data_IF_039151515760
#
_entry.id   IF_039151515760
#
_cell.length_a   1.000
_cell.length_b   1.000
_cell.length_c   1.000
_cell.angle_alpha   90.00
_cell.angle_beta   90.00
_cell.angle_gamma   90.00
#
_symmetry.space_group_name_H-M   'P 1'
#
loop_
_entity.id
_entity.type
_entity.pdbx_description
1 polymer ?
#
# COMPACT_ATOMS: atom_id res chain seq x y z
N UNK A 1 37.43 -32.23 13.45
CA UNK A 1 36.13 -32.38 13.23
C UNK A 1 35.31 -31.73 14.11
N UNK A 2 35.09 -30.60 14.33
CA UNK A 2 33.53 -29.97 15.43
C UNK A 2 32.37 -31.34 14.67
N UNK A 3 32.22 -31.83 15.37
CA UNK A 3 30.96 -32.40 15.58
C UNK A 3 29.86 -31.69 15.47
N UNK A 4 29.27 -31.60 14.36
CA UNK A 4 27.93 -30.61 14.31
C UNK A 4 26.89 -31.43 15.01
N UNK A 5 26.21 -30.26 15.81
CA UNK A 5 25.28 -30.40 16.65
C UNK A 5 24.17 -31.45 16.02
N UNK A 6 23.68 -32.54 16.00
CA UNK A 6 22.80 -33.26 15.11
C UNK A 6 21.60 -33.06 15.95
N UNK A 7 21.63 -32.65 16.86
CA UNK A 7 20.24 -31.85 17.57
C UNK A 7 19.60 -30.36 17.62
N UNK A 8 18.71 -29.79 17.96
CA UNK A 8 18.24 -28.49 18.69
C UNK A 8 17.30 -28.82 19.00
N UNK A 9 16.98 -27.98 20.19
CA UNK A 9 15.81 -27.74 21.03
C UNK A 9 15.18 -26.25 20.05
N UNK A 10 13.76 -26.30 19.50
CA UNK A 10 13.34 -25.16 19.56
C UNK A 10 11.77 -25.05 20.27
N UNK A 11 12.17 -23.70 20.95
CA UNK A 11 10.89 -23.65 22.26
C UNK A 11 9.43 -23.98 21.85
N UNK A 12 9.07 -24.12 22.10
CA UNK A 12 7.07 -24.58 21.02
C UNK A 12 6.00 -23.98 21.67
N UNK A 13 6.57 -22.97 23.40
CA UNK A 13 5.58 -22.01 23.76
C UNK A 13 6.11 -20.87 24.16
N UNK A 14 5.40 -19.98 24.15
CA UNK A 14 5.51 -18.22 24.50
C UNK A 14 6.28 -18.59 26.35
N UNK A 15 6.53 -17.66 26.48
CA UNK A 15 6.89 -17.58 28.20
C UNK A 15 7.82 -18.67 28.95
N UNK A 16 8.07 -19.78 27.90
CA UNK A 16 9.25 -20.57 28.74
C UNK A 16 10.18 -20.26 29.42
N UNK A 17 10.68 -20.38 30.69
CA UNK A 17 11.49 -20.78 31.53
C UNK A 17 12.99 -21.58 31.42
N UNK A 18 13.75 -20.47 31.49
CA UNK A 18 14.81 -20.78 31.51
C UNK A 18 15.53 -20.93 33.15
N UNK A 19 15.84 -21.86 33.61
CA UNK A 19 16.34 -22.20 34.88
C UNK A 19 18.04 -21.87 35.32
N UNK A 20 18.12 -22.38 36.43
CA UNK A 20 19.08 -22.67 37.21
C UNK A 20 19.68 -23.93 37.19
N UNK A 21 18.76 -24.88 37.60
CA UNK A 21 18.95 -25.48 38.04
C UNK A 21 17.19 -26.91 37.27
N UNK A 22 17.48 -28.21 36.98
CA UNK A 22 16.28 -29.14 36.94
C UNK A 22 15.28 -29.07 37.64
N UNK A 23 14.61 -27.74 38.24
CA UNK A 23 13.44 -28.30 39.09
C UNK A 23 12.39 -26.52 39.13
N UNK A 24 11.38 -27.18 39.29
CA UNK A 24 10.42 -25.63 39.17
C UNK A 24 10.65 -24.68 40.02
N UNK A 25 11.21 -24.78 41.73
CA UNK A 25 11.52 -23.83 42.14
C UNK A 25 13.10 -23.08 41.83
N UNK A 26 13.35 -23.32 41.01
CA UNK A 26 15.01 -23.00 40.97
C UNK A 26 14.71 -21.56 40.16
N UNK A 27 15.57 -21.20 40.72
CA UNK A 27 16.15 -19.29 40.42
C UNK A 27 15.71 -19.66 38.76
N UNK A 28 14.54 -18.69 38.04
CA UNK A 28 15.29 -18.26 36.62
C UNK A 28 15.93 -17.67 36.21
N UNK A 29 16.40 -17.58 35.09
CA UNK A 29 17.76 -17.43 34.59
C UNK A 29 17.33 -16.61 33.41
N UNK A 30 16.28 -16.61 32.61
CA UNK A 30 15.52 -15.91 31.49
C UNK A 30 13.92 -16.63 31.60
N UNK A 31 13.60 -15.67 30.04
CA UNK A 31 12.35 -16.09 29.38
C UNK A 31 12.56 -16.27 28.20
N UNK A 32 12.02 -17.08 27.64
CA UNK A 32 12.27 -18.16 26.15
C UNK A 32 10.82 -17.90 26.06
N UNK A 33 10.78 -17.78 24.06
CA UNK A 33 9.76 -17.57 23.31
C UNK A 33 9.95 -18.56 22.42
N UNK A 34 8.83 -18.78 21.84
CA UNK A 34 8.27 -20.03 20.60
C UNK A 34 9.35 -19.45 19.57
N UNK A 35 10.07 -20.46 19.17
CA UNK A 35 10.73 -20.31 18.56
C UNK A 35 12.22 -20.25 18.21
N UNK A 36 12.82 -19.27 19.85
CA UNK A 36 14.12 -19.96 20.44
C UNK A 36 14.42 -20.81 20.34
N UNK A 37 15.84 -21.06 19.22
CA UNK A 37 16.42 -22.07 19.57
C UNK A 37 17.62 -22.32 20.30
N UNK A 38 17.69 -23.07 21.07
CA UNK A 38 18.58 -23.76 22.00
C UNK A 38 19.80 -25.33 21.50
N UNK A 39 21.01 -24.66 21.56
CA UNK A 39 22.15 -25.78 21.95
C UNK A 39 21.65 -27.04 22.67
N UNK A 40 21.91 -28.38 22.71
CA UNK A 40 21.39 -29.10 23.65
C UNK A 40 22.61 -29.79 24.04
N UNK A 41 23.05 -30.08 25.35
CA UNK A 41 24.03 -30.06 26.28
C UNK A 41 23.93 -31.44 27.37
N UNK A 42 22.68 -31.86 27.43
CA UNK A 42 22.35 -33.05 28.37
C UNK A 42 20.74 -33.18 28.67
N UNK A 43 20.56 -34.04 29.41
CA UNK A 43 19.43 -34.06 29.82
C UNK A 43 19.55 -34.61 31.18
N UNK A 44 18.60 -34.29 32.29
CA UNK A 44 18.53 -34.51 33.80
C UNK A 44 16.45 -34.27 34.38
N UNK A 45 16.21 -35.48 34.74
CA UNK A 45 15.25 -35.54 34.93
C UNK A 45 14.16 -34.99 33.87
N UNK A 46 13.22 -34.43 33.88
CA UNK A 46 12.27 -34.33 32.66
C UNK A 46 12.59 -32.64 32.12
N UNK A 47 14.24 -32.56 32.33
CA UNK A 47 14.58 -31.40 31.53
C UNK A 47 15.65 -31.39 30.71
N UNK A 48 15.83 -30.91 30.05
CA UNK A 48 17.04 -30.59 28.64
C UNK A 48 18.07 -29.46 29.58
N UNK A 49 19.54 -29.78 29.69
CA UNK A 49 20.81 -28.39 30.01
C UNK A 49 20.86 -28.44 28.58
N UNK A 50 20.94 -26.52 28.45
CA UNK A 50 20.91 -26.07 27.26
C UNK A 50 21.71 -25.13 27.32
N UNK A 51 21.99 -24.37 25.94
CA UNK A 51 22.48 -22.94 26.36
C UNK A 51 21.85 -22.63 24.80
N UNK A 52 21.42 -20.83 25.09
CA UNK A 52 20.91 -20.02 24.25
C UNK A 52 21.88 -19.58 23.82
N UNK A 53 22.28 -19.36 22.57
CA UNK A 53 23.33 -18.58 21.80
C UNK A 53 22.87 -17.33 21.70
N UNK A 54 21.96 -17.17 21.81
CA UNK A 54 21.28 -15.80 21.63
C UNK A 54 21.80 -14.29 22.78
N UNK A 55 21.12 -15.36 24.19
CA UNK A 55 21.76 -14.52 25.46
C UNK A 55 22.49 -14.84 26.26
N UNK A 56 23.56 -15.86 25.35
CA UNK A 56 24.95 -16.07 26.01
C UNK A 56 24.90 -17.03 27.62
N UNK A 57 23.30 -17.70 27.61
CA UNK A 57 23.03 -18.30 28.82
C UNK A 57 23.04 -20.02 29.04
N UNK A 58 23.74 -20.71 29.83
CA UNK A 58 23.08 -22.07 29.93
C UNK A 58 22.14 -21.82 31.05
N UNK A 59 20.94 -23.07 30.87
CA UNK A 59 20.31 -23.59 32.15
C UNK A 59 19.63 -24.69 31.76
N UNK A 60 18.47 -24.90 32.47
CA UNK A 60 17.67 -26.10 32.43
C UNK A 60 16.35 -25.37 31.65
N UNK A 61 15.97 -26.26 31.03
CA UNK A 61 14.44 -25.84 30.14
C UNK A 61 13.59 -27.61 30.43
N UNK A 62 12.26 -27.31 30.81
CA UNK A 62 11.29 -28.40 31.07
C UNK A 62 11.03 -29.14 29.08
N UNK A 63 11.46 -30.32 29.34
CA UNK A 63 11.57 -31.48 28.29
C UNK A 63 10.17 -30.82 27.50
N UNK A 64 9.26 -30.36 28.03
CA UNK A 64 7.63 -30.47 27.36
C UNK A 64 7.17 -29.37 26.90
N UNK A 65 8.62 -28.13 26.64
CA UNK A 65 8.47 -26.77 26.56
C UNK A 65 9.07 -26.95 24.95
N UNK A 66 9.83 -27.74 24.79
CA UNK A 66 10.76 -27.43 23.22
C UNK A 66 10.92 -28.86 22.83
N UNK A 67 10.82 -28.77 21.37
CA UNK A 67 10.64 -29.73 20.16
C UNK A 67 12.34 -30.38 20.35
N UNK A 68 13.02 -31.21 20.17
CA UNK A 68 13.70 -31.63 19.68
C UNK A 68 13.42 -31.88 18.13
N UNK A 69 14.80 -31.27 17.02
CA UNK A 69 14.95 -31.09 15.90
C UNK A 69 16.30 -30.94 14.99
N UNK A 70 15.81 -32.52 14.23
CA UNK A 70 17.58 -33.07 13.70
C UNK A 70 18.28 -31.96 13.12
N UNK A 71 19.19 -31.90 12.57
CA UNK A 71 19.88 -31.10 11.66
C UNK A 71 20.78 -31.87 10.39
N UNK A 72 20.14 -33.45 10.47
CA UNK A 72 20.42 -34.47 9.56
C UNK A 72 19.45 -33.96 8.28
N UNK A 73 20.75 -33.92 7.03
CA UNK A 73 19.63 -34.03 5.60
C UNK A 73 18.73 -35.17 5.40
N UNK A 74 18.58 -36.12 6.03
CA UNK A 74 17.28 -37.55 6.05
C UNK A 74 16.65 -36.78 6.76
N UNK A 75 16.44 -36.31 7.53
CA UNK A 75 15.43 -35.69 8.96
C UNK A 75 14.58 -33.91 8.31
N UNK A 76 15.76 -33.90 7.38
CA UNK A 76 14.87 -32.13 6.67
C UNK A 76 13.47 -32.18 6.49
N UNK A 77 12.70 -33.38 5.52
CA UNK A 77 11.32 -33.70 5.19
C UNK A 77 10.50 -33.35 6.23
N UNK A 78 11.17 -33.72 7.30
CA UNK A 78 10.11 -33.31 8.52
C UNK A 78 9.59 -32.20 8.80
N UNK A 79 10.78 -31.07 9.17
CA UNK A 79 10.92 -30.01 9.27
C UNK A 79 9.97 -29.33 8.21
N UNK A 80 10.03 -29.95 6.70
CA UNK A 80 9.49 -28.86 6.06
C UNK A 80 7.68 -29.10 6.06
N UNK A 81 7.33 -30.27 6.64
CA UNK A 81 5.70 -30.87 7.20
C UNK A 81 5.79 -29.82 7.82
N UNK A 82 6.79 -29.58 9.13
CA UNK A 82 5.80 -28.52 10.26
C UNK A 82 5.80 -27.12 9.64
N UNK A 83 6.61 -26.87 8.65
CA UNK A 83 6.97 -25.56 8.00
C UNK A 83 5.68 -25.57 6.99
N UNK A 84 5.14 -25.87 6.51
CA UNK A 84 3.84 -26.26 5.88
C UNK A 84 2.23 -25.93 6.81
N UNK A 85 2.52 -26.53 7.75
CA UNK A 85 1.64 -26.74 8.88
C UNK A 85 1.63 -25.35 9.37
N UNK A 86 3.16 -24.53 10.04
CA UNK A 86 2.61 -23.26 10.37
C UNK A 86 2.68 -22.11 9.92
N UNK A 87 2.74 -22.05 8.38
CA UNK A 87 2.85 -20.67 7.54
C UNK A 87 1.14 -20.96 7.26
N UNK A 88 0.15 -21.55 7.40
CA UNK A 88 -0.98 -21.20 7.85
C UNK A 88 -1.83 -21.29 9.31
N UNK A 89 -0.71 -20.78 9.69
CA UNK A 89 -1.32 -20.88 11.13
C UNK A 89 -0.77 -19.72 11.92
N UNK A 90 -1.94 -18.62 11.61
CA UNK A 90 -1.63 -17.54 12.84
C UNK A 90 -1.09 -17.21 14.03
N UNK A 91 -0.60 -16.03 14.34
CA UNK A 91 0.26 -16.74 15.76
C UNK A 91 1.42 -17.58 15.73
N UNK A 92 1.76 -18.27 14.59
CA UNK A 92 3.07 -18.76 15.21
C UNK A 92 4.29 -18.71 13.79
N UNK A 93 3.96 -17.70 13.89
CA UNK A 93 4.83 -17.29 12.89
C UNK A 93 6.46 -17.37 13.61
N UNK A 94 6.76 -16.82 14.52
CA UNK A 94 8.10 -17.07 15.09
C UNK A 94 9.05 -18.37 15.33
N UNK A 95 7.48 -19.07 15.76
CA UNK A 95 8.38 -20.61 15.74
C UNK A 95 8.29 -21.52 14.29
N UNK A 96 7.60 -20.90 13.07
CA UNK A 96 7.34 -21.29 11.71
C UNK A 96 8.56 -20.98 11.51
N UNK A 97 9.23 -19.46 10.99
CA UNK A 97 10.00 -19.09 11.08
C UNK A 97 11.86 -20.52 11.46
N UNK A 98 11.61 -20.44 12.57
CA UNK A 98 12.86 -21.23 13.42
C UNK A 98 12.62 -22.73 12.79
N UNK A 99 11.60 -23.14 12.81
CA UNK A 99 11.84 -24.34 11.78
C UNK A 99 12.47 -24.47 10.04
N UNK A 100 12.17 -23.37 9.87
CA UNK A 100 12.02 -22.70 8.27
C UNK A 100 13.74 -22.85 8.52
N UNK A 101 14.32 -22.16 9.26
CA UNK A 101 15.63 -21.93 9.61
C UNK A 101 17.05 -23.65 9.50
N UNK A 102 15.95 -24.23 10.36
CA UNK A 102 16.31 -25.75 11.10
C UNK A 102 16.36 -26.51 9.43
N UNK A 103 15.38 -26.14 9.37
CA UNK A 103 15.08 -27.11 7.40
C UNK A 103 16.42 -26.81 6.65
N UNK A 104 16.43 -25.15 6.28
CA UNK A 104 17.50 -24.86 5.79
C UNK A 104 19.49 -25.07 6.24
N UNK A 105 19.27 -24.87 7.45
CA UNK A 105 20.68 -25.61 7.55
C UNK A 105 20.66 -26.98 7.74
N UNK A 106 19.52 -28.03 7.69
CA UNK A 106 19.81 -29.40 7.36
C UNK A 106 19.71 -29.95 6.00
N UNK A 107 18.99 -29.45 4.71
CA UNK A 107 18.33 -29.82 3.91
C UNK A 107 19.52 -29.74 2.96
N UNK A 108 19.95 -30.59 1.99
CA UNK A 108 20.93 -30.50 0.88
C UNK A 108 20.70 -29.53 -0.01
N UNK A 109 21.56 -28.73 -0.52
CA UNK A 109 21.32 -27.66 -1.39
C UNK A 109 20.21 -27.85 -2.84
N UNK A 110 19.75 -29.07 -3.18
CA UNK A 110 19.65 -29.86 -4.16
C UNK A 110 18.24 -30.32 -3.78
N UNK A 111 17.80 -29.80 -2.32
CA UNK A 111 16.55 -30.43 -1.64
C UNK A 111 15.64 -28.78 -1.44
N UNK A 112 16.61 -27.41 -1.40
CA UNK A 112 16.03 -26.40 -1.28
C UNK A 112 15.55 -25.95 -2.18
N UNK A 113 13.92 -25.68 -2.34
CA UNK A 113 13.29 -25.45 -3.09
C UNK A 113 12.39 -24.32 -2.99
N UNK A 114 11.60 -23.20 -4.04
CA UNK A 114 10.94 -21.73 -3.26
C UNK A 114 9.82 -21.77 -2.41
N UNK A 115 9.54 -22.96 -1.97
CA UNK A 115 8.39 -23.38 -0.83
C UNK A 115 9.06 -22.97 0.11
N UNK A 116 10.27 -23.38 0.64
CA UNK A 116 10.69 -22.85 1.84
C UNK A 116 10.88 -21.19 1.89
N UNK A 117 11.06 -20.36 1.08
CA UNK A 117 11.18 -18.94 1.03
C UNK A 117 9.57 -18.25 0.84
N UNK A 118 8.69 -18.81 0.00
CA UNK A 118 7.35 -18.68 0.28
C UNK A 118 6.54 -18.49 1.53
N UNK A 119 6.78 -19.99 1.95
CA UNK A 119 6.65 -20.01 3.49
C UNK A 119 7.26 -18.69 4.60
N UNK A 120 8.78 -18.88 4.25
CA UNK A 120 9.40 -17.97 5.09
C UNK A 120 8.73 -16.47 5.15
N UNK A 121 8.52 -15.80 3.88
CA UNK A 121 8.39 -15.05 3.71
C UNK A 121 7.03 -14.25 3.95
N UNK A 122 5.93 -15.30 3.95
CA UNK A 122 4.43 -15.73 4.53
C UNK A 122 4.48 -14.98 5.47
N UNK A 123 5.64 -15.80 6.50
CA UNK A 123 5.42 -15.74 8.45
C UNK A 123 5.98 -14.41 8.40
N UNK A 124 6.45 -13.94 7.60
CA UNK A 124 7.48 -12.83 7.93
C UNK A 124 6.51 -11.36 7.66
N UNK A 125 5.60 -11.17 6.51
CA UNK A 125 4.99 -10.18 6.33
C UNK A 125 3.89 -10.73 6.90
N UNK A 126 3.08 -11.89 7.68
CA UNK A 126 1.79 -11.60 8.56
C UNK A 126 2.66 -11.44 10.53
N UNK A 127 3.79 -12.06 10.30
CA UNK A 127 4.20 -11.17 12.03
C UNK A 127 4.41 -9.71 11.34
N UNK A 128 4.99 -9.04 10.49
CA UNK A 128 4.79 -7.37 10.08
C UNK A 128 3.64 -6.82 10.64
N UNK A 129 2.75 -7.73 9.99
CA UNK A 129 1.33 -6.73 9.83
C UNK A 129 0.63 -7.03 10.86
N UNK A 130 0.73 -7.89 11.93
CA UNK A 130 0.14 -8.18 13.09
C UNK A 130 0.53 -7.09 14.13
N UNK A 131 2.11 -6.67 13.70
CA UNK A 131 3.01 -5.51 15.08
C UNK A 131 2.22 -4.48 14.42
N UNK A 132 1.91 -4.63 13.42
CA UNK A 132 1.21 -3.09 12.56
C UNK A 132 -0.18 -2.71 13.17
N UNK A 133 -0.74 -3.15 13.35
CA UNK A 133 -2.15 -3.60 13.91
C UNK A 133 -1.66 -2.92 15.71
N UNK A 134 -2.29 -2.58 16.21
CA UNK A 134 -2.55 -2.04 17.85
C UNK A 134 -3.46 -3.35 18.16
N UNK A 135 -2.52 -4.11 19.21
CA UNK A 135 -3.70 -4.99 20.29
C UNK A 135 -3.70 -5.06 21.33
N UNK A 136 -3.77 -5.98 21.94
CA UNK A 136 -4.05 -5.55 23.85
C UNK A 136 -2.61 -5.52 24.20
N UNK A 137 -2.32 -4.72 25.34
CA UNK A 137 -1.11 -4.53 25.94
C UNK A 137 -0.22 -5.91 25.90
N UNK A 138 -0.84 -7.05 26.61
CA UNK A 138 -0.62 -8.78 26.32
C UNK A 138 0.36 -9.23 25.24
N UNK A 139 -0.68 -9.05 24.35
CA UNK A 139 -0.62 -9.48 22.67
C UNK A 139 0.96 -8.37 22.05
N UNK A 140 1.06 -7.21 22.44
CA UNK A 140 1.78 -6.16 21.98
C UNK A 140 3.28 -7.01 22.65
N UNK A 141 3.14 -7.31 23.51
CA UNK A 141 4.53 -7.43 24.09
C UNK A 141 5.08 -8.92 23.61
N UNK A 142 4.14 -10.08 23.57
CA UNK A 142 4.40 -11.29 22.63
C UNK A 142 4.52 -11.07 21.66
N UNK A 143 3.80 -10.04 20.69
CA UNK A 143 4.67 -9.51 19.26
C UNK A 143 5.92 -9.04 19.28
N UNK A 144 6.12 -8.07 20.49
CA UNK A 144 7.47 -7.35 20.50
C UNK A 144 9.02 -8.90 20.20
N UNK A 145 8.02 -9.82 21.28
CA UNK A 145 8.95 -10.49 21.29
C UNK A 145 9.32 -11.72 20.10
N UNK A 146 8.37 -11.76 19.60
CA UNK A 146 8.46 -12.76 18.59
C UNK A 146 9.72 -12.08 17.70
N UNK A 147 8.93 -10.59 17.45
CA UNK A 147 9.95 -9.88 16.40
C UNK A 147 11.33 -9.67 16.69
N UNK A 148 11.86 -10.05 17.95
CA UNK A 148 13.15 -10.22 18.52
C UNK A 148 13.86 -11.73 18.37
N UNK A 149 12.91 -12.48 18.17
CA UNK A 149 12.89 -13.97 18.07
C UNK A 149 13.44 -14.53 16.20
N UNK A 150 12.86 -13.48 15.44
CA UNK A 150 12.74 -13.78 13.95
C UNK A 150 14.06 -13.13 13.57
N UNK A 151 14.64 -11.79 14.45
CA UNK A 151 15.73 -11.22 14.03
C UNK A 151 16.68 -12.09 14.05
N UNK A 152 17.26 -12.92 14.97
CA UNK A 152 18.27 -13.92 15.05
C UNK A 152 18.23 -14.74 13.70
N UNK A 153 17.05 -14.80 12.92
CA UNK A 153 17.26 -15.51 11.66
C UNK A 153 17.48 -14.75 10.71
N UNK A 154 18.28 -13.47 10.80
CA UNK A 154 18.24 -12.74 9.68
C UNK A 154 16.44 -12.18 8.75
N UNK A 155 15.55 -12.50 9.79
CA UNK A 155 14.38 -11.19 9.23
C UNK A 155 14.38 -9.84 9.66
N UNK A 156 14.68 -9.15 8.77
CA UNK A 156 14.54 -7.78 8.96
C UNK A 156 13.45 -6.70 8.92
N UNK A 157 12.98 -6.54 9.73
CA UNK A 157 11.50 -5.24 9.74
C UNK A 157 11.52 -4.48 10.02
N UNK A 158 10.93 -3.24 8.98
CA UNK A 158 12.03 -2.03 9.15
C UNK A 158 10.42 -1.49 9.36
N UNK A 159 10.58 -0.12 10.25
CA UNK A 159 9.08 0.62 10.64
C UNK A 159 9.28 1.97 9.87
N UNK A 160 8.07 2.60 9.92
CA UNK A 160 7.81 3.65 9.23
C UNK A 160 6.57 4.32 9.86
N UNK A 161 6.69 5.62 10.53
CA UNK A 161 5.69 6.30 11.25
C UNK A 161 4.79 7.17 10.13
N UNK A 162 3.38 6.30 10.15
CA UNK A 162 2.63 7.11 9.00
C UNK A 162 1.25 7.38 9.79
N UNK A 163 0.52 8.81 10.10
CA UNK A 163 -0.57 9.34 10.42
C UNK A 163 -0.36 8.98 12.20
N UNK A 164 0.61 9.46 12.97
CA UNK A 164 0.96 8.81 14.35
C UNK A 164 1.28 7.33 14.41
N UNK A 165 1.17 6.52 13.57
CA UNK A 165 1.22 5.06 13.65
C UNK A 165 2.47 4.44 13.34
N UNK A 166 2.99 3.35 13.85
CA UNK A 166 4.04 2.70 13.34
C UNK A 166 3.55 1.51 12.88
N UNK A 167 4.11 1.90 10.95
CA UNK A 167 3.81 0.59 9.88
C UNK A 167 5.24 -0.05 9.89
N UNK A 168 5.13 -1.34 10.25
CA UNK A 168 6.16 -2.45 9.95
C UNK A 168 6.37 -3.27 8.75
N UNK A 169 7.33 -3.48 8.12
CA UNK A 169 7.44 -4.10 6.87
C UNK A 169 8.33 -4.97 7.07
N UNK A 170 8.37 -6.09 6.60
CA UNK A 170 9.03 -7.00 6.23
C UNK A 170 10.19 -6.58 5.16
N UNK A 171 11.52 -6.83 5.05
CA UNK A 171 11.91 -6.37 3.78
C UNK A 171 11.94 -7.00 2.22
N UNK A 172 11.78 -8.52 2.81
CA UNK A 172 11.46 -9.20 1.43
C UNK A 172 12.28 -9.93 0.75
N UNK A 173 13.41 -10.18 1.66
CA UNK A 173 14.31 -11.04 1.37
C UNK A 173 13.88 -11.90 0.73
N UNK A 174 13.56 -12.79 1.18
CA UNK A 174 12.56 -14.38 0.68
C UNK A 174 11.82 -14.73 -0.44
N UNK A 175 11.23 -13.39 -0.70
CA UNK A 175 10.18 -13.15 -1.54
C UNK A 175 11.46 -12.89 -2.86
N UNK A 176 12.60 -12.23 -2.79
CA UNK A 176 12.96 -11.93 -3.62
C UNK A 176 13.73 -13.21 -4.18
N UNK A 177 14.23 -14.12 -3.15
CA UNK A 177 14.62 -15.60 -3.76
C UNK A 177 13.75 -16.00 -4.19
N UNK A 178 11.94 -16.11 -3.94
CA UNK A 178 11.36 -16.86 -4.39
C UNK A 178 11.00 -15.93 -6.09
N UNK A 179 11.14 -15.01 -6.48
CA UNK A 179 11.46 -14.60 -7.89
C UNK A 179 12.54 -14.93 -8.30
N UNK A 180 13.47 -15.27 -7.95
CA UNK A 180 14.76 -15.66 -8.45
C UNK A 180 14.86 -17.69 -8.57
N UNK A 181 14.24 -17.99 -8.44
CA UNK A 181 14.12 -19.66 -8.46
C UNK A 181 12.82 -19.68 -9.20
N UNK A 182 12.82 -21.19 -9.50
CA UNK A 182 11.79 -21.71 -10.31
C UNK A 182 10.58 -22.17 -9.20
N UNK A 183 10.14 -20.97 -9.16
CA UNK A 183 8.09 -20.64 -8.63
C UNK A 183 7.15 -20.71 -9.65
N UNK A 184 6.17 -21.88 -8.82
CA UNK A 184 4.99 -21.20 -9.73
C UNK A 184 4.72 -20.04 -9.53
N UNK A 185 3.36 -20.06 -10.38
CA UNK A 185 2.77 -18.46 -10.85
C UNK A 185 2.01 -18.07 -9.39
N UNK A 186 1.44 -18.80 -8.64
CA UNK A 186 0.99 -18.32 -7.74
C UNK A 186 2.08 -18.03 -6.60
N UNK A 187 3.05 -18.37 -6.47
CA UNK A 187 4.37 -17.97 -5.45
C UNK A 187 4.82 -16.61 -6.18
N UNK A 188 5.25 -16.51 -7.47
CA UNK A 188 5.58 -15.53 -7.71
C UNK A 188 4.43 -14.33 -7.95
N UNK A 189 3.08 -14.76 -7.91
CA UNK A 189 2.08 -13.84 -7.51
C UNK A 189 1.85 -13.13 -6.16
N UNK A 190 2.49 -14.14 -5.30
CA UNK A 190 2.58 -13.74 -3.74
C UNK A 190 3.73 -12.96 -3.34
N UNK A 191 4.18 -13.09 -4.14
CA UNK A 191 6.03 -12.42 -3.78
C UNK A 191 6.13 -11.00 -4.25
N UNK A 192 5.73 -11.20 -5.46
CA UNK A 192 5.40 -9.71 -6.37
C UNK A 192 4.59 -9.01 -5.13
N UNK A 193 3.25 -9.18 -4.48
CA UNK A 193 2.37 -8.35 -3.92
C UNK A 193 2.85 -8.00 -2.72
N UNK A 194 3.42 -9.02 -2.18
CA UNK A 194 4.58 -8.44 -1.04
C UNK A 194 5.65 -7.71 -0.85
N UNK A 195 6.15 -7.62 -2.09
CA UNK A 195 7.55 -6.70 -2.28
C UNK A 195 6.91 -5.38 -2.70
N UNK A 196 5.73 -5.06 -3.49
CA UNK A 196 5.42 -4.30 -3.82
C UNK A 196 4.39 -3.30 -3.02
N UNK A 197 4.34 -3.69 -1.57
CA UNK A 197 3.27 -3.04 -0.77
C UNK A 197 3.63 -1.36 -0.75
N UNK A 198 2.27 -0.80 -0.72
CA UNK A 198 2.60 0.65 -0.74
C UNK A 198 2.85 1.95 0.68
N UNK A 199 2.61 0.69 1.28
CA UNK A 199 2.42 1.42 2.81
C UNK A 199 3.83 0.29 3.30
N UNK A 200 4.78 -0.07 2.76
CA UNK A 200 6.03 -0.73 2.71
C UNK A 200 6.62 0.53 2.06
N UNK A 201 6.56 1.67 2.54
CA UNK A 201 7.71 2.81 1.70
C UNK A 201 7.67 3.66 2.70
N UNK A 202 8.98 4.26 2.93
CA UNK A 202 9.52 5.85 3.32
C UNK A 202 8.64 6.86 3.15
N UNK A 203 7.55 7.48 3.81
CA UNK A 203 7.28 8.64 3.78
C UNK A 203 7.95 9.84 3.35
N UNK A 204 9.06 9.79 4.13
CA UNK A 204 9.69 10.69 3.69
C UNK A 204 10.74 10.40 2.43
N UNK A 205 10.23 9.63 1.82
CA UNK A 205 11.12 9.45 0.69
C UNK A 205 11.18 10.70 -0.87
N UNK A 206 12.50 10.54 -0.94
CA UNK A 206 12.78 11.88 -2.50
C UNK A 206 11.76 11.63 -3.73
N UNK A 207 11.40 12.74 -4.66
CA UNK A 207 10.73 12.57 -5.20
C UNK A 207 11.20 11.44 -6.54
N UNK A 208 13.17 11.89 -6.42
CA UNK A 208 13.25 10.72 -7.31
C UNK A 208 13.94 9.70 -6.68
N UNK A 209 13.65 8.82 -5.86
CA UNK A 209 14.03 7.64 -5.47
C UNK A 209 12.37 7.30 -5.21
N UNK A 210 11.00 8.08 -5.13
CA UNK A 210 10.00 7.54 -5.15
C UNK A 210 9.60 6.83 -6.73
N UNK A 211 9.89 7.70 -7.30
CA UNK A 211 10.07 7.63 -9.02
C UNK A 211 11.17 6.21 -9.48
N UNK A 212 11.75 5.98 -8.80
CA UNK A 212 13.00 4.55 -9.26
C UNK A 212 12.17 3.53 -8.38
N UNK A 213 11.60 3.71 -7.17
CA UNK A 213 10.86 2.62 -6.58
C UNK A 213 9.80 2.21 -7.41
N UNK A 214 8.78 3.35 -7.71
CA UNK A 214 6.93 2.73 -8.31
C UNK A 214 7.82 2.27 -9.91
N UNK A 215 8.55 2.37 -10.66
CA UNK A 215 9.17 1.87 -11.35
C UNK A 215 9.82 0.60 -11.37
N UNK A 216 10.91 0.31 -10.19
CA UNK A 216 10.59 -1.28 -10.35
C UNK A 216 9.80 -2.20 -9.22
N UNK A 217 8.83 -1.66 -8.71
CA UNK A 217 7.57 -1.98 -8.28
C UNK A 217 6.55 -2.57 -9.92
N UNK A 218 6.77 -1.54 -10.93
CA UNK A 218 5.84 -1.80 -12.22
C UNK A 218 6.76 -2.91 -12.59
N UNK A 219 7.92 -3.27 -12.74
CA UNK A 219 8.65 -4.41 -13.25
C UNK A 219 8.72 -5.56 -12.59
N UNK A 220 8.20 -5.37 -11.21
CA UNK A 220 8.25 -7.00 -10.59
C UNK A 220 7.00 -7.12 -10.89
N UNK A 221 5.50 -6.34 -10.99
CA UNK A 221 4.21 -6.62 -10.81
C UNK A 221 4.22 -7.65 -12.39
N UNK A 222 4.66 -6.79 -13.48
CA UNK A 222 4.79 -7.23 -14.77
C UNK A 222 5.36 -8.57 -15.49
N UNK A 223 6.40 -9.08 -14.20
CA UNK A 223 6.98 -10.31 -14.38
C UNK A 223 6.17 -11.39 -14.02
N UNK A 224 4.83 -10.98 -13.66
CA UNK A 224 4.04 -11.87 -12.77
C UNK A 224 2.93 -12.54 -14.41
N UNK A 225 2.86 -14.04 -14.55
CA UNK A 225 1.68 -13.88 -15.87
C UNK A 225 0.55 -14.36 -15.06
N UNK A 226 -0.78 -13.80 -15.18
CA UNK A 226 -2.18 -13.54 -14.68
C UNK A 226 -2.74 -15.27 -15.33
N UNK A 227 -1.88 -15.89 -16.13
CA UNK A 227 -2.48 -16.91 -16.87
C UNK A 227 -2.97 -18.32 -15.45
N UNK A 228 -3.77 -18.73 -15.39
CA UNK A 228 -3.43 -19.95 -14.47
C UNK A 228 -3.81 -19.41 -12.88
N UNK A 229 -3.91 -17.98 -12.87
CA UNK A 229 -4.17 -17.68 -11.34
C UNK A 229 -5.51 -17.97 -10.65
N UNK A 230 -5.85 -18.08 -9.35
CA UNK A 230 -7.21 -17.84 -8.64
C UNK A 230 -7.43 -16.45 -9.24
N UNK A 231 -8.65 -16.18 -9.12
CA UNK A 231 -9.45 -14.58 -9.40
C UNK A 231 -9.04 -13.70 -8.48
N UNK A 232 -9.32 -13.90 -6.93
CA UNK A 232 -8.54 -13.23 -6.09
C UNK A 232 -7.38 -12.58 -5.97
N UNK A 233 -6.35 -13.42 -6.72
CA UNK A 233 -4.83 -13.26 -6.52
C UNK A 233 -4.94 -12.48 -8.31
N UNK A 234 -5.74 -12.51 -9.32
CA UNK A 234 -5.53 -11.34 -10.51
C UNK A 234 -5.90 -10.45 -10.33
N UNK A 235 -7.76 -10.42 -8.97
CA UNK A 235 -7.87 -9.16 -8.54
C UNK A 235 -6.58 -8.29 -7.60
N UNK A 236 -6.24 -8.88 -7.09
CA UNK A 236 -5.12 -8.34 -5.89
C UNK A 236 -3.88 -7.31 -6.65
N UNK A 237 -3.38 -8.63 -8.20
CA UNK A 237 -2.31 -7.69 -9.11
C UNK A 237 -2.70 -6.47 -9.46
N UNK A 238 -3.98 -6.58 -9.93
CA UNK A 238 -4.80 -5.75 -11.29
C UNK A 238 -4.88 -4.39 -10.17
N UNK A 239 -5.52 -4.53 -9.00
CA UNK A 239 -5.55 -3.47 -8.20
C UNK A 239 -4.05 -3.11 -7.71
N UNK A 240 -2.89 -3.87 -7.55
CA UNK A 240 -1.42 -3.03 -7.10
C UNK A 240 -1.10 -2.88 -8.63
N UNK A 241 -0.84 -3.14 -9.65
CA UNK A 241 -0.59 -2.69 -11.06
C UNK A 241 -1.57 -1.34 -11.14
N UNK A 242 -2.80 -1.09 -10.70
CA UNK A 242 -3.88 -0.13 -11.05
C UNK A 242 -2.98 1.45 -10.39
N UNK A 243 -2.55 1.06 -9.27
CA UNK A 243 -2.07 2.07 -7.95
C UNK A 243 -0.71 2.28 -8.58
N UNK A 244 0.46 1.54 -8.83
CA UNK A 244 1.45 1.66 -9.39
C UNK A 244 1.39 2.35 -10.57
N UNK A 245 0.93 2.28 -11.16
CA UNK A 245 0.85 2.52 -12.56
C UNK A 245 0.08 3.91 -12.71
N UNK A 246 -0.51 4.42 -11.46
CA UNK A 246 -1.05 6.05 -11.59
C UNK A 246 0.04 6.59 -10.61
N UNK A 247 0.82 5.95 -10.11
CA UNK A 247 1.45 6.78 -9.44
C UNK A 247 2.57 7.06 -10.53
N UNK A 248 3.10 6.28 -11.51
CA UNK A 248 4.15 6.62 -12.38
C UNK A 248 3.25 7.69 -13.75
N UNK A 249 2.47 7.24 -13.88
CA UNK A 249 1.49 8.61 -14.48
C UNK A 249 1.77 10.30 -14.01
N UNK A 250 1.76 10.37 -12.86
CA UNK A 250 2.04 11.40 -11.74
C UNK A 250 3.33 11.80 -11.98
N UNK A 251 4.53 11.20 -11.94
CA UNK A 251 5.98 11.23 -12.07
C UNK A 251 6.16 11.61 -13.82
N UNK A 252 5.91 10.62 -14.37
CA UNK A 252 6.02 11.23 -16.12
C UNK A 252 5.32 12.71 -16.33
N UNK A 253 4.67 13.06 -16.34
CA UNK A 253 3.85 14.46 -16.14
C UNK A 253 4.38 15.30 -15.43
N UNK A 254 4.92 15.46 -14.43
CA UNK A 254 5.77 16.20 -14.01
C UNK A 254 7.07 16.64 -14.04
N UNK A 255 7.75 15.73 -14.99
CA UNK A 255 8.85 15.76 -15.81
C UNK A 255 8.87 16.43 -17.27
N UNK A 256 7.80 16.46 -17.54
CA UNK A 256 7.10 16.49 -18.92
C UNK A 256 7.30 15.22 -19.86
N UNK A 257 7.21 14.05 -19.29
CA UNK A 257 7.34 13.29 -19.91
C UNK A 257 6.20 12.49 -20.31
N UNK A 258 5.63 11.89 -21.28
CA UNK A 258 4.68 10.91 -21.79
C UNK A 258 3.92 10.12 -20.80
N UNK A 259 2.81 11.07 -20.05
CA UNK A 259 2.00 9.97 -18.98
C UNK A 259 0.87 9.57 -19.55
N UNK A 260 0.48 9.25 -21.27
CA UNK A 260 -0.86 8.41 -21.18
C UNK A 260 -0.96 7.26 -21.09
N UNK A 261 0.20 6.50 -21.78
CA UNK A 261 0.16 5.27 -21.51
C UNK A 261 -0.06 4.39 -20.17
N UNK A 262 0.81 5.24 -19.26
CA UNK A 262 1.12 5.01 -17.93
C UNK A 262 -0.60 5.14 -17.81
N UNK A 263 -1.37 6.41 -17.93
CA UNK A 263 -2.62 6.61 -17.15
C UNK A 263 -3.61 5.73 -17.52
N UNK A 264 -3.47 5.44 -18.94
CA UNK A 264 -4.64 3.98 -19.62
C UNK A 264 -4.26 3.15 -19.32
N UNK A 265 -2.83 2.62 -18.99
CA UNK A 265 -2.79 1.62 -18.30
C UNK A 265 -3.04 1.37 -17.08
N UNK A 266 -3.43 2.14 -15.68
CA UNK A 266 -4.01 2.13 -14.96
C UNK A 266 -5.37 2.01 -14.49
N UNK A 267 -6.00 2.44 -15.50
CA UNK A 267 -7.27 2.96 -15.78
C UNK A 267 -7.75 0.92 -15.98
N UNK A 268 -7.00 0.47 -17.05
CA UNK A 268 -7.34 -0.92 -17.43
C UNK A 268 -7.11 -1.78 -16.56
N UNK A 269 -6.25 -1.93 -16.00
CA UNK A 269 -6.59 -2.91 -14.82
C UNK A 269 -7.07 -2.77 -13.84
N UNK A 270 -7.43 -1.47 -13.34
CA UNK A 270 -8.91 -1.13 -12.25
C UNK A 270 -9.81 -1.65 -12.78
N UNK A 271 -9.99 -1.19 -14.25
CA UNK A 271 -11.36 -1.75 -15.46
C UNK A 271 -11.57 -3.52 -14.99
N UNK A 272 -10.36 -4.18 -15.19
CA UNK A 272 -10.21 -5.58 -14.95
C UNK A 272 -10.56 -6.39 -13.73
N UNK A 273 -10.66 -5.24 -12.68
CA UNK A 273 -11.22 -5.94 -11.38
C UNK A 273 -12.50 -6.72 -11.50
N UNK A 274 -12.85 -7.79 -11.00
CA UNK A 274 -13.78 -8.88 -10.98
C UNK A 274 -14.22 -8.49 -9.21
N UNK A 275 -15.10 -7.38 -9.31
CA UNK A 275 -15.70 -7.44 -7.62
C UNK A 275 -16.65 -8.63 -7.10
N UNK A 276 -16.85 -9.43 -8.09
CA UNK A 276 -17.76 -10.47 -7.47
C UNK A 276 -17.25 -11.53 -6.68
N UNK A 277 -15.23 -11.85 -6.25
CA UNK A 277 -14.27 -12.23 -6.35
C UNK A 277 -14.11 -11.52 -5.13
N UNK A 278 -14.55 -10.33 -4.63
CA UNK A 278 -13.61 -10.03 -3.60
C UNK A 278 -13.75 -10.86 -2.35
N UNK A 279 -12.79 -10.38 -1.51
CA UNK A 279 -12.64 -10.57 0.10
C UNK A 279 -12.95 -9.52 1.16
N UNK A 280 -13.06 -9.50 2.16
CA UNK A 280 -13.47 -7.86 2.93
C UNK A 280 -12.18 -7.38 3.14
N UNK A 281 -10.61 -7.99 2.77
CA UNK A 281 -9.63 -7.51 2.95
C UNK A 281 -9.45 -6.84 1.27
N UNK A 282 -10.13 -7.39 0.37
CA UNK A 282 -9.89 -6.81 -1.12
C UNK A 282 -10.44 -5.41 -1.16
N UNK A 283 -11.87 -5.28 -0.24
CA UNK A 283 -12.52 -4.07 -0.41
C UNK A 283 -11.82 -2.85 -0.28
N UNK A 284 -11.03 -2.75 0.41
CA UNK A 284 -10.17 -1.59 1.49
C UNK A 284 -9.02 -0.63 -0.04
N UNK A 285 -8.54 -2.30 -0.53
CA UNK A 285 -7.20 -2.07 -1.39
C UNK A 285 -7.87 -1.47 -3.21
N UNK A 286 -9.18 -2.03 -3.17
CA UNK A 286 -10.28 -1.80 -4.13
C UNK A 286 -10.23 -0.22 -4.27
N UNK A 287 -10.69 0.24 -2.80
CA UNK A 287 -11.25 1.50 -2.63
C UNK A 287 -9.46 2.19 -2.77
N UNK A 288 -8.49 2.17 -2.61
CA UNK A 288 -7.18 2.52 -2.27
C UNK A 288 -6.70 2.85 -3.84
N UNK A 289 -6.65 1.73 -4.30
CA UNK A 289 -6.89 1.67 -5.81
C UNK A 289 -7.36 2.61 -7.25
N UNK A 290 -8.65 2.62 -6.86
CA UNK A 290 -9.56 3.70 -7.23
C UNK A 290 -9.21 4.79 -6.93
N UNK A 291 -8.91 5.38 -6.06
CA UNK A 291 -8.68 7.33 -5.18
C UNK A 291 -7.10 7.28 -6.15
N UNK A 292 -6.06 6.60 -6.03
CA UNK A 292 -5.04 6.72 -6.69
C UNK A 292 -5.39 6.91 -8.58
N UNK A 293 -6.15 6.03 -8.78
CA UNK A 293 -6.38 6.03 -10.34
C UNK A 293 -7.55 7.19 -10.61
N UNK A 294 -8.25 7.86 -9.52
CA UNK A 294 -8.88 8.62 -10.04
C UNK A 294 -8.58 9.80 -9.78
N UNK A 295 -7.49 10.31 -9.28
CA UNK A 295 -6.34 11.31 -8.76
C UNK A 295 -5.77 11.64 -10.13
N UNK A 296 -5.13 10.80 -10.78
CA UNK A 296 -4.45 10.59 -11.73
C UNK A 296 -4.90 10.78 -13.40
N UNK A 297 -6.01 10.65 -13.46
CA UNK A 297 -7.01 10.05 -14.67
C UNK A 297 -6.93 10.47 -15.58
N UNK A 298 -6.65 12.23 -15.31
CA UNK A 298 -6.65 13.19 -16.79
C UNK A 298 -5.26 13.06 -17.17
N UNK A 299 -4.19 12.56 -16.54
CA UNK A 299 -2.92 11.81 -17.73
C UNK A 299 -3.50 11.33 -19.26
N UNK A 300 -4.79 10.63 -19.03
CA UNK A 300 -5.05 9.83 -20.05
C UNK A 300 -5.98 10.42 -20.91
N UNK A 301 -5.97 11.84 -20.59
CA UNK A 301 -6.66 12.38 -21.43
C UNK A 301 -6.07 13.15 -22.28
N UNK A 302 -6.38 13.39 -23.83
CA UNK A 302 -6.08 14.15 -24.63
C UNK A 302 -6.48 15.91 -24.13
N UNK A 303 -5.50 16.94 -23.99
CA UNK A 303 -5.88 18.16 -24.33
C UNK A 303 -6.75 18.52 -25.65
N UNK A 304 -8.09 19.03 -25.55
CA UNK A 304 -8.99 19.93 -26.47
C UNK A 304 -8.65 20.81 -26.71
N UNK A 305 -8.49 21.43 -27.40
CA UNK A 305 -8.48 22.68 -28.02
C UNK A 305 -10.58 23.46 -27.58
N UNK A 306 -10.27 24.11 -26.56
CA UNK A 306 -11.71 24.86 -25.98
C UNK A 306 -12.12 25.83 -27.33
N UNK A 307 -12.94 25.72 -28.15
CA UNK A 307 -13.69 27.00 -29.01
C UNK A 307 -14.01 27.94 -27.80
N UNK A 308 -13.90 29.38 -28.63
CA UNK A 308 -14.46 30.76 -27.89
C UNK A 308 -14.79 30.63 -26.55
N UNK A 309 -14.70 31.68 -25.84
CA UNK A 309 -14.84 31.59 -24.14
C UNK A 309 -13.68 31.74 -23.04
N UNK A 310 -14.15 31.79 -22.05
CA UNK A 310 -12.89 30.98 -21.17
C UNK A 310 -12.29 29.70 -21.44
N UNK A 311 -10.84 30.01 -21.41
CA UNK A 311 -10.14 28.97 -21.60
C UNK A 311 -8.65 29.08 -20.21
N UNK A 312 -7.93 28.39 -20.07
CA UNK A 312 -6.99 27.70 -19.32
C UNK A 312 -5.63 28.09 -20.59
N UNK A 313 -4.55 28.81 -20.10
CA UNK A 313 -3.19 28.50 -20.20
C UNK A 313 -2.59 28.23 -19.86
N UNK A 314 -1.26 27.79 -19.80
CA UNK A 314 -0.13 27.18 -18.78
C UNK A 314 1.23 28.03 -19.10
N UNK A 315 1.93 28.32 -17.96
CA UNK A 315 3.42 29.09 -18.75
C UNK A 315 4.30 28.21 -17.60
N UNK A 316 5.46 28.06 -18.03
CA UNK A 316 6.83 28.37 -16.38
C UNK A 316 7.17 29.11 -15.41
N UNK A 317 6.46 29.51 -14.37
CA UNK A 317 7.19 29.44 -13.56
C UNK A 317 8.07 29.95 -13.16
N UNK A 318 8.41 30.17 -11.57
CA UNK A 318 9.97 29.49 -10.66
C UNK A 318 10.49 28.09 -11.44
N UNK A 319 11.71 27.85 -11.50
CA UNK A 319 11.85 26.57 -11.35
C UNK A 319 10.66 25.22 -10.68
N UNK A 320 10.46 24.42 -11.51
CA UNK A 320 9.24 23.17 -11.27
C UNK A 320 7.90 23.95 -10.71
N UNK A 321 7.55 25.31 -11.42
CA UNK A 321 6.34 25.90 -11.13
C UNK A 321 5.64 26.11 -12.33
N UNK A 322 4.61 25.66 -12.09
CA UNK A 322 3.30 25.97 -13.60
C UNK A 322 2.48 27.13 -12.99
N UNK A 323 2.46 28.16 -14.11
CA UNK A 323 1.32 29.42 -13.96
C UNK A 323 0.60 29.21 -14.90
N UNK A 324 -0.43 29.26 -13.72
CA UNK A 324 -1.94 28.99 -14.93
C UNK A 324 -2.85 30.29 -15.04
N UNK A 325 -3.02 30.64 -16.02
CA UNK A 325 -3.66 31.83 -16.40
C UNK A 325 -5.22 31.30 -17.07
N UNK A 326 -6.03 32.36 -16.95
CA UNK A 326 -7.46 32.34 -17.30
C UNK A 326 -7.34 33.70 -18.27
N UNK A 327 -8.16 32.85 -19.16
CA UNK A 327 -8.22 34.02 -20.87
C UNK A 327 -9.23 33.87 -21.50
N UNK A 328 -9.68 35.12 -22.03
CA UNK A 328 -11.31 34.86 -22.60
C UNK A 328 -10.64 35.03 -23.96
N UNK A 329 -11.66 35.64 -25.43
CA UNK A 329 -11.88 36.14 -26.66
C UNK A 329 -10.79 37.08 -26.70
N UNK A 330 -10.57 38.38 -25.38
CA UNK A 330 -10.38 39.79 -25.46
C UNK A 330 -9.48 39.28 -24.65
N UNK A 331 -8.54 38.36 -24.16
CA UNK A 331 -7.15 38.38 -22.67
C UNK A 331 -6.39 37.50 -23.30
N UNK A 332 -4.97 37.76 -23.26
CA UNK A 332 -4.15 36.66 -23.16
C UNK A 332 -3.28 36.27 -22.59
N UNK A 333 -2.37 35.54 -22.62
CA UNK A 333 -1.62 34.95 -21.55
C UNK A 333 -0.53 36.33 -21.18
N UNK A 334 -0.56 37.72 -21.44
CA UNK A 334 0.32 38.62 -21.24
C UNK A 334 -0.77 39.81 -20.31
N UNK A 335 -1.96 39.75 -20.80
CA UNK A 335 -3.07 40.35 -20.21
C UNK A 335 -4.08 39.51 -19.69
N UNK A 336 -3.97 38.41 -19.01
CA UNK A 336 -4.87 37.20 -18.42
C UNK A 336 -5.84 37.97 -17.85
N UNK A 337 -7.25 37.43 -17.22
CA UNK A 337 -8.26 37.48 -16.38
C UNK A 337 -7.51 37.48 -14.97
N UNK A 338 -7.07 36.68 -15.08
CA UNK A 338 -6.45 36.33 -13.43
C UNK A 338 -5.00 35.02 -13.87
N UNK A 339 -3.48 34.76 -12.77
CA UNK A 339 -2.95 34.19 -12.97
C UNK A 339 -2.65 33.87 -11.49
N UNK A 340 -2.14 32.54 -10.91
CA UNK A 340 -1.75 31.71 -10.20
C UNK A 340 -0.79 30.55 -10.67
N UNK A 341 -0.23 30.39 -9.80
CA UNK A 341 1.09 29.38 -10.08
C UNK A 341 1.48 28.44 -8.87
N UNK A 342 1.78 27.27 -9.04
CA UNK A 342 1.56 26.11 -8.07
C UNK A 342 2.81 25.12 -8.65
N UNK A 343 3.01 24.54 -7.84
CA UNK A 343 4.05 23.40 -7.87
C UNK A 343 3.49 21.93 -7.99
N UNK A 344 2.43 22.39 -8.20
CA UNK A 344 1.54 20.82 -8.28
C UNK A 344 0.98 20.67 -9.98
N UNK A 345 1.02 19.34 -10.55
CA UNK A 345 0.46 18.81 -11.76
C UNK A 345 -1.03 19.75 -12.04
N UNK A 346 -0.82 20.06 -13.26
CA UNK A 346 -2.02 21.54 -13.99
C UNK A 346 -2.89 20.26 -14.57
N UNK A 347 -3.60 19.81 -14.88
CA UNK A 347 -4.67 18.79 -15.48
C UNK A 347 -5.23 19.80 -16.59
N UNK A 348 -4.47 20.36 -17.59
CA UNK A 348 -5.95 21.09 -18.59
C UNK A 348 -6.82 20.69 -19.29
N UNK A 349 -6.87 19.28 -19.53
CA UNK A 349 -7.63 18.45 -20.50
C UNK A 349 -9.17 18.52 -19.30
N UNK A 350 -8.99 18.91 -18.20
CA UNK A 350 -9.91 18.67 -16.72
C UNK A 350 -10.76 19.80 -17.23
N UNK A 351 -10.44 21.28 -17.77
CA UNK A 351 -10.86 22.75 -17.54
C UNK A 351 -12.33 22.42 -18.38
N UNK A 352 -13.20 23.45 -17.11
CA UNK A 352 -14.80 23.35 -17.82
C UNK A 352 -15.20 24.45 -17.70
N UNK A 353 -15.75 25.28 -18.54
CA UNK A 353 -16.37 26.15 -18.36
C UNK A 353 -17.68 26.49 -17.93
N UNK A 354 -18.47 27.09 -17.66
CA UNK A 354 -20.07 27.42 -17.66
C UNK A 354 -20.66 27.90 -19.02
N UNK A 355 -21.83 27.72 -18.98
CA UNK A 355 -22.40 28.36 -20.72
C UNK A 355 -22.04 29.75 -20.60
N UNK A 356 -22.54 30.48 -19.01
CA UNK A 356 -22.52 32.15 -19.19
C UNK A 356 -20.72 32.30 -19.39
N UNK A 357 -19.42 31.63 -19.41
CA UNK A 357 -18.55 32.16 -19.57
C UNK A 357 -17.89 32.63 -18.34
N UNK A 358 -18.59 33.06 -16.81
CA UNK A 358 -18.42 33.24 -15.60
C UNK A 358 -17.93 32.82 -14.67
N UNK A 359 -17.65 31.40 -14.87
CA UNK A 359 -17.07 30.35 -13.76
C UNK A 359 -16.02 28.77 -14.67
N UNK A 360 -15.29 28.42 -14.26
CA UNK A 360 -14.41 27.67 -14.79
C UNK A 360 -13.76 26.53 -13.44
N UNK A 361 -13.80 25.49 -13.99
CA UNK A 361 -13.35 24.67 -12.77
C UNK A 361 -12.11 23.61 -13.52
N UNK A 362 -10.81 23.58 -12.81
CA UNK A 362 -9.82 23.14 -13.20
C UNK A 362 -9.30 22.28 -11.89
N UNK A 363 -8.99 21.04 -12.37
CA UNK A 363 -8.46 19.92 -11.27
C UNK A 363 -6.73 19.91 -11.52
N UNK A 364 -6.30 20.64 -10.46
CA UNK A 364 -4.81 20.57 -10.25
C UNK A 364 -4.62 19.28 -9.22
N UNK A 365 -3.29 18.75 -9.19
CA UNK A 365 -2.66 17.86 -8.71
C UNK A 365 -1.22 18.03 -7.72
N UNK A 366 -1.28 18.81 -6.32
CA UNK A 366 -0.45 19.30 -5.86
C UNK A 366 0.30 17.93 -5.44
N UNK A 367 -0.45 16.28 -5.20
CA UNK A 367 0.65 15.40 -4.85
C UNK A 367 0.21 14.13 -5.38
N UNK A 368 0.89 13.06 -5.65
CA UNK A 368 0.55 11.79 -6.03
C UNK A 368 -0.78 11.32 -5.88
N UNK A 369 -1.18 11.32 -4.62
CA UNK A 369 -2.47 10.63 -4.48
C UNK A 369 -3.51 11.99 -3.92
N UNK A 370 -3.68 13.30 -3.96
CA UNK A 370 -4.30 14.11 -3.75
C UNK A 370 -4.25 14.89 -5.37
N UNK A 371 -5.99 15.25 -5.43
CA UNK A 371 -6.10 16.09 -6.61
C UNK A 371 -7.54 17.23 -5.96
N UNK A 372 -6.46 18.49 -6.10
CA UNK A 372 -7.86 19.46 -5.80
C UNK A 372 -8.77 19.88 -7.29
N UNK A 373 -9.59 20.52 -6.85
CA UNK A 373 -10.80 20.96 -7.80
C UNK A 373 -10.49 22.60 -7.83
N UNK A 374 -9.76 23.46 -8.26
CA UNK A 374 -9.99 24.49 -8.59
C UNK A 374 -11.20 25.52 -9.53
N UNK A 375 -12.02 26.50 -8.57
CA UNK A 375 -12.48 26.91 -9.15
C UNK A 375 -12.40 28.64 -9.48
N UNK A 376 -12.31 29.20 -10.50
CA UNK A 376 -12.27 30.52 -10.99
C UNK A 376 -13.66 30.64 -11.44
N UNK A 377 -14.20 32.06 -10.67
CA UNK A 377 -15.43 32.29 -10.96
C UNK A 377 -14.94 34.22 -9.68
N UNK A 378 -16.44 34.98 -10.66
CA UNK A 378 -16.00 36.17 -10.20
C UNK A 378 -16.50 36.64 -9.34
N UNK A 379 -16.37 37.41 -8.02
CA UNK A 379 -16.99 38.23 -7.22
C UNK A 379 -16.48 39.73 -7.37
N UNK A 380 -17.88 40.23 -7.22
CA UNK A 380 -18.27 41.66 -7.28
C UNK A 380 -17.32 42.24 -8.24
N UNK A 381 -17.22 41.76 -9.84
CA UNK A 381 -16.68 41.70 -11.22
C UNK A 381 -15.06 41.32 -11.18
N UNK A 382 -14.42 40.81 -9.82
CA UNK A 382 -13.07 40.18 -10.29
C UNK A 382 -13.21 39.43 -10.37
N UNK A 383 -12.22 38.56 -10.63
CA UNK A 383 -11.74 37.20 -11.03
C UNK A 383 -11.16 37.03 -9.79
N UNK A 384 -11.56 35.23 -8.88
CA UNK A 384 -10.65 34.80 -8.05
C UNK A 384 -10.78 33.28 -8.18
N UNK A 385 -9.95 32.62 -7.38
CA UNK A 385 -9.45 31.56 -7.28
C UNK A 385 -9.59 30.94 -6.10
N UNK A 386 -10.48 29.84 -6.19
CA UNK A 386 -11.16 29.14 -5.04
C UNK A 386 -10.19 27.51 -4.83
N UNK A 387 -9.84 26.95 -4.03
CA UNK A 387 -9.83 25.69 -3.93
C UNK A 387 -10.49 24.69 -3.36
N UNK A 388 -11.09 23.18 -3.94
CA UNK A 388 -11.62 22.82 -3.00
C UNK A 388 -11.27 21.40 -3.45
N UNK A 389 -10.55 21.26 -1.81
CA UNK A 389 -9.80 19.88 -1.51
C UNK A 389 -10.82 18.77 -1.54
N UNK A 390 -9.92 17.55 -1.83
CA UNK A 390 -11.31 16.21 -1.10
C UNK A 390 -11.62 16.04 -0.03
N UNK A 391 -10.51 16.65 0.74
CA UNK A 391 -11.15 16.46 2.06
C UNK A 391 -10.64 17.53 3.49
N UNK A 392 -11.11 17.58 3.95
CA UNK A 392 -10.79 18.81 5.21
C UNK A 392 -9.34 18.68 6.15
N UNK A 393 -9.36 17.40 5.89
CA UNK A 393 -7.95 16.89 6.69
C UNK A 393 -6.64 17.24 6.18
N UNK A 394 -5.82 16.79 6.63
CA UNK A 394 -4.08 16.71 6.05
C UNK A 394 -4.32 15.85 4.66
N UNK A 395 -3.67 16.56 3.74
CA UNK A 395 -3.92 16.02 2.21
C UNK A 395 -3.08 14.12 2.53
N UNK A 396 -3.54 13.22 2.09
CA UNK A 396 -2.93 11.66 2.17
C UNK A 396 -3.87 11.14 0.77
N UNK A 397 -4.57 11.10 0.77
CA UNK A 397 -5.58 10.07 -0.50
C UNK A 397 -7.07 10.54 -0.79
N UNK A 398 -6.87 11.32 -1.51
CA UNK A 398 -8.02 11.97 -2.10
C UNK A 398 -8.53 12.77 -3.47
N UNK A 399 -9.38 12.41 -4.31
CA UNK A 399 -9.90 13.69 -5.17
C UNK A 399 -10.97 14.12 -5.50
N UNK A 400 -10.97 15.35 -5.44
CA UNK A 400 -12.58 16.18 -6.03
C UNK A 400 -12.53 16.15 -7.33
N UNK A 401 -13.61 16.35 -7.95
CA UNK A 401 -13.69 16.00 -9.57
C UNK A 401 -15.16 16.77 -9.62
N UNK A 402 -14.92 17.82 -10.56
CA UNK A 402 -15.86 18.37 -11.36
C UNK A 402 -17.16 17.41 -12.12
N UNK A 403 -18.18 17.13 -11.78
CA UNK A 403 -19.52 16.56 -12.26
C UNK A 403 -20.32 17.33 -13.13
N UNK A 404 -20.66 18.37 -12.99
CA UNK A 404 -21.76 18.95 -13.85
C UNK A 404 -21.95 20.48 -13.59
N UNK A 405 -22.95 21.20 -14.40
CA UNK A 405 -23.32 22.63 -14.14
C UNK A 405 -24.88 22.37 -13.90
N UNK A 406 -25.39 23.22 -12.88
CA UNK A 406 -26.57 22.83 -12.68
C UNK A 406 -27.39 24.11 -13.40
N UNK A 407 -27.94 24.45 -14.50
CA UNK A 407 -28.09 25.27 -15.48
C UNK A 407 -28.94 26.75 -14.92
N UNK A 408 -29.08 27.86 -15.14
CA UNK A 408 -29.62 28.96 -14.30
C UNK A 408 -29.66 29.40 -13.15
N UNK A 409 -28.15 28.60 -12.24
CA UNK A 409 -28.12 28.49 -10.38
C UNK A 409 -26.70 28.58 -10.60
N UNK A 410 -26.32 29.41 -9.46
CA UNK A 410 -24.81 29.46 -9.03
C UNK A 410 -24.49 27.95 -8.67
N UNK A 411 -24.76 26.71 -9.31
CA UNK A 411 -24.58 25.60 -8.18
C UNK A 411 -23.57 24.55 -9.31
N UNK A 412 -22.83 23.85 -8.93
CA UNK A 412 -22.01 23.27 -9.65
C UNK A 412 -22.28 21.46 -8.81
N UNK A 413 -22.00 20.29 -9.73
CA UNK A 413 -22.24 19.17 -9.21
C UNK A 413 -20.28 18.53 -8.78
N UNK A 414 -20.31 17.92 -7.67
CA UNK A 414 -18.66 17.37 -7.37
C UNK A 414 -18.84 16.22 -7.18
N UNK A 415 -17.84 14.81 -7.27
CA UNK A 415 -17.67 13.97 -7.08
C UNK A 415 -16.18 14.26 -6.11
N UNK A 416 -16.49 13.67 -4.67
CA UNK A 416 -15.21 13.44 -3.71
C UNK A 416 -15.21 11.97 -3.40
N UNK A 417 -13.98 11.58 -3.55
CA UNK A 417 -13.56 10.11 -2.77
C UNK A 417 -12.18 11.07 -2.54
N UNK A 418 -12.17 10.73 -0.92
CA UNK A 418 -10.96 10.72 -0.01
C UNK A 418 -10.84 9.51 1.40
N UNK A 419 -10.08 9.44 2.06
CA UNK A 419 -9.43 8.87 3.13
C UNK A 419 -9.78 9.47 3.95
N UNK A 420 -10.62 9.46 4.87
CA UNK A 420 -10.97 10.36 6.13
C UNK A 420 -10.90 9.09 7.47
N UNK A 421 -10.70 9.45 8.54
CA UNK A 421 -10.03 8.86 9.58
C UNK A 421 -10.07 7.14 9.46
N UNK A 422 -9.17 7.08 8.43
CA UNK A 422 -8.53 5.98 8.32
C UNK A 422 -9.83 4.70 6.83
N UNK A 423 -10.79 6.01 6.85
CA UNK A 423 -11.65 4.75 6.12
C UNK A 423 -12.10 5.75 4.73
N UNK A 424 -12.51 5.20 4.04
CA UNK A 424 -12.48 5.63 2.32
C UNK A 424 -14.11 6.17 2.71
N UNK A 425 -14.60 7.44 1.93
CA UNK A 425 -15.78 8.32 1.75
C UNK A 425 -15.99 8.51 0.84
N UNK A 426 -16.73 8.00 -0.04
CA UNK A 426 -17.24 8.70 -1.19
C UNK A 426 -18.09 9.59 -1.28
N UNK A 427 -18.33 11.08 -1.46
CA UNK A 427 -19.71 11.51 -1.82
C UNK A 427 -20.16 12.43 -3.01
N UNK A 428 -21.26 12.42 -3.10
CA UNK A 428 -21.71 13.11 -4.65
C UNK A 428 -22.42 14.82 -3.90
N UNK A 429 -21.71 16.12 -4.65
CA UNK A 429 -22.43 16.99 -3.81
C UNK A 429 -22.64 18.29 -4.66
N UNK A 430 -23.63 18.81 -4.00
CA UNK A 430 -24.61 20.36 -4.84
C UNK A 430 -23.57 21.03 -4.53
N UNK A 431 -22.39 22.12 -4.89
CA UNK A 431 -22.03 22.80 -4.47
C UNK A 431 -22.29 24.04 -4.85
N UNK A 432 -22.24 25.04 -3.90
CA UNK A 432 -22.70 26.24 -4.44
C UNK A 432 -21.49 27.09 -4.95
N UNK A 433 -21.59 27.84 -6.29
CA UNK A 433 -20.10 28.12 -6.89
C UNK A 433 -19.53 29.53 -6.29
N UNK A 434 -20.58 30.53 -5.72
CA UNK A 434 -20.02 31.68 -4.80
C UNK A 434 -19.61 31.59 -3.45
N UNK A 435 -19.63 30.42 -2.62
CA UNK A 435 -19.36 30.47 -1.28
C UNK A 435 -18.50 29.02 -0.72
N UNK A 436 -19.00 28.29 -2.16
CA UNK A 436 -18.46 26.98 -2.17
C UNK A 436 -18.92 25.76 -0.89
N UNK A 437 -19.89 26.47 -0.38
CA UNK A 437 -20.57 25.65 0.71
C UNK A 437 -21.46 24.28 -0.17
N UNK A 438 -21.44 23.11 0.67
CA UNK A 438 -21.78 22.12 0.33
C UNK A 438 -23.36 21.83 0.70
N UNK A 439 -24.20 22.16 -0.19
CA UNK A 439 -26.00 22.42 0.14
C UNK A 439 -26.63 21.35 -0.09
N UNK A 440 -25.71 20.34 -0.57
CA UNK A 440 -26.90 18.94 -0.40
C UNK A 440 -25.89 17.94 -1.07
N UNK A 441 -25.40 16.39 -0.39
CA UNK A 441 -24.77 15.68 -0.59
C UNK A 441 -25.48 14.04 -0.24
N UNK A 442 -24.83 12.99 -1.38
CA UNK A 442 -25.59 11.91 -0.72
C UNK A 442 -24.11 10.97 -1.38
N UNK A 443 -24.04 9.16 -1.12
CA UNK A 443 -23.10 8.58 -1.31
C UNK A 443 -23.47 7.93 -2.47
N UNK A 444 -24.43 8.04 -3.55
CA UNK A 444 -25.00 7.44 -4.89
C UNK A 444 -25.56 9.00 -6.05
N UNK A 445 -25.11 9.20 -6.94
CA UNK A 445 -25.73 10.22 -7.76
C UNK A 445 -27.46 10.10 -8.02
N UNK A 446 -27.98 8.94 -7.78
CA UNK A 446 -29.04 8.74 -7.91
C UNK A 446 -30.32 9.49 -7.01
N UNK A 447 -29.34 9.44 -5.75
CA UNK A 447 -30.16 10.34 -4.47
C UNK A 447 -30.00 11.54 -4.10
N UNK A 448 -29.73 12.17 -5.22
CA UNK A 448 -29.73 13.89 -5.68
C UNK A 448 -29.94 13.51 -6.54
N UNK A 449 -31.95 14.77 -6.71
CA UNK A 449 -32.57 15.05 -7.66
C UNK A 449 -31.75 16.00 -8.53
N UNK A 450 -31.09 17.24 -8.89
CA UNK A 450 -30.15 18.00 -9.15
C UNK A 450 -29.22 16.86 -9.76
N UNK A 451 -28.20 16.21 -9.22
CA UNK A 451 -26.81 15.46 -9.70
C UNK A 451 -27.43 14.91 -10.50
N UNK A 452 -28.26 13.72 -10.19
CA UNK A 452 -28.79 13.02 -11.46
C UNK A 452 -29.57 13.80 -12.77
N UNK A 453 -30.14 14.97 -12.32
CA UNK A 453 -30.41 15.63 -13.90
C UNK A 453 -29.73 16.08 -14.35
N UNK A 454 -28.41 16.39 -13.78
CA UNK A 454 -27.21 17.34 -14.74
C UNK A 454 -26.15 17.10 -14.98
N UNK A 455 -25.55 15.67 -14.94
CA UNK A 455 -24.24 14.76 -14.53
C UNK A 455 -23.59 15.73 -16.14
N UNK A 456 -22.47 15.91 -15.84
CA UNK A 456 -21.76 16.27 -17.17
C UNK A 456 -21.60 14.80 -17.87
N UNK A 457 -22.10 14.46 -19.33
CA UNK A 457 -21.98 13.58 -19.74
C UNK A 457 -20.60 12.78 -19.97
N UNK A 458 -19.62 13.70 -20.39
CA UNK A 458 -18.01 13.21 -20.26
C UNK A 458 -17.23 12.99 -18.83
N UNK A 459 -17.83 13.75 -17.88
CA UNK A 459 -17.84 13.11 -16.41
C UNK A 459 -18.29 11.95 -16.28
N UNK A 460 -19.78 11.42 -16.73
CA UNK A 460 -20.23 10.36 -16.45
C UNK A 460 -19.67 8.99 -16.71
N UNK A 461 -19.12 9.14 -18.32
CA UNK A 461 -18.57 8.71 -19.16
C UNK A 461 -16.65 7.45 -19.02
N UNK A 462 -16.09 8.97 -18.33
CA UNK A 462 -15.20 8.78 -17.66
C UNK A 462 -14.79 8.63 -16.45
N UNK A 463 -15.68 9.24 -15.30
CA UNK A 463 -15.18 9.08 -13.89
C UNK A 463 -15.16 7.58 -13.29
N UNK A 464 -13.74 7.65 -12.09
CA UNK A 464 -13.65 6.71 -11.56
C UNK A 464 -14.86 6.13 -10.48
N UNK A 465 -15.37 7.48 -10.32
CA UNK A 465 -16.08 7.33 -8.65
C UNK A 465 -17.62 6.47 -9.09
N UNK A 466 -18.00 6.28 -10.55
CA UNK A 466 -19.15 5.02 -10.30
C UNK A 466 -18.92 3.72 -10.80
N UNK A 467 -17.47 3.61 -11.00
CA UNK A 467 -17.11 2.00 -11.12
C UNK A 467 -16.91 1.02 -10.07
#
# INVERSE_FOLDING_TARGET
MLATLAFIAIVTQDQAQLRAAPKDQAQQQAVLWQGDSLEIRGEKLDYLQVYDHRRERAGYIKASQVRLVSLQPDDAPESMAVVRFLRDTPGAEALGISYTAAFLKAAPATAISPEAFDALGTMAERLARRASTRQSKQNDEIIAAHLDVVAQYGIKIQGYERDGRMQLCYDGEAFRRVLAMNSSEEQKARAALALTRQDCSDPAMRPMERNSLDAWRAEVLDRVVPTGLPEYLKNRLRMRRAAVWSSIAYQRIRKGEAAQDAANRALMELAGVNKEEFTNEDNAAYAEAGVRVGASRWAAETVTTAKSGLTIQTSAGQPGETCVVLVDDKHDQRNPLIKRCTYGVVWTASARANVNGSVLTLAVQPMESWRELWLFHQINGSWIIDVLPPAISDPDLGYAEFAGWVPGTTKMLVAREARVDGRFKRSFEVVNTETLQVENFADQPASLSLFYRWQDPVWKRQTVSLR
#
